data_IF_834182599575
#
_entry.id   IF_834182599575
#
_cell.length_a   1.000
_cell.length_b   1.000
_cell.length_c   1.000
_cell.angle_alpha   90.00
_cell.angle_beta   90.00
_cell.angle_gamma   90.00
#
_symmetry.space_group_name_H-M   'P 1'
#
loop_
_entity.id
_entity.type
_entity.pdbx_description
1 polymer ?
#
# COMPACT_ATOMS: atom_id res chain seq x y z
N UNK A 1 18.36 -3.36 4.14
CA UNK A 1 18.55 -2.21 4.03
C UNK A 1 17.38 -1.63 3.26
N UNK A 2 15.96 -1.24 3.41
CA UNK A 2 14.84 -0.96 2.98
C UNK A 2 14.69 0.35 2.50
N UNK A 3 14.88 0.54 1.12
CA UNK A 3 14.69 1.93 0.55
C UNK A 3 13.04 1.93 0.17
N UNK A 4 12.22 2.74 1.02
CA UNK A 4 11.05 3.08 0.63
C UNK A 4 11.01 4.50 -0.39
N UNK A 5 10.44 3.52 -1.89
CA UNK A 5 10.51 4.89 -2.89
C UNK A 5 9.48 5.30 -3.30
N UNK A 6 8.83 6.45 -2.85
CA UNK A 6 8.06 7.15 -3.33
C UNK A 6 8.04 8.52 -4.25
N UNK A 7 7.47 8.37 -5.62
CA UNK A 7 7.29 9.22 -6.70
C UNK A 7 6.77 9.96 -7.08
N UNK A 8 6.63 11.08 -6.55
CA UNK A 8 5.13 12.01 -6.97
C UNK A 8 5.91 12.75 -8.23
N UNK A 9 5.03 12.80 -9.42
CA UNK A 9 5.53 13.46 -10.60
C UNK A 9 3.66 14.57 -10.59
N UNK A 10 3.97 15.94 -10.59
CA UNK A 10 3.16 16.90 -10.65
C UNK A 10 3.99 17.44 -11.97
N UNK A 11 3.55 17.42 -12.48
CA UNK A 11 3.20 18.35 -14.41
C UNK A 11 3.87 19.74 -14.27
N UNK A 12 5.35 19.72 -14.39
CA UNK A 12 6.21 20.96 -15.46
C UNK A 12 6.66 21.85 -14.77
N UNK A 13 7.13 21.42 -13.37
CA UNK A 13 8.55 21.80 -12.64
C UNK A 13 9.22 21.06 -11.52
N UNK A 14 10.22 20.63 -12.49
CA UNK A 14 11.23 19.07 -11.72
C UNK A 14 11.44 20.05 -10.15
N UNK A 15 10.51 20.36 -8.96
CA UNK A 15 11.17 20.13 -7.66
C UNK A 15 12.03 18.88 -7.52
N UNK A 16 13.19 18.92 -7.58
CA UNK A 16 13.72 17.46 -6.66
C UNK A 16 13.01 17.09 -5.87
N UNK A 17 12.71 15.70 -5.83
CA UNK A 17 11.70 15.20 -5.16
C UNK A 17 12.25 14.89 -3.36
N UNK A 18 12.23 15.40 -2.69
CA UNK A 18 12.40 15.17 -1.15
C UNK A 18 12.34 13.70 -0.87
N UNK A 19 14.14 13.27 -1.13
CA UNK A 19 13.75 11.75 -0.28
C UNK A 19 13.67 11.52 0.82
N UNK A 20 13.22 10.99 1.72
CA UNK A 20 13.13 10.78 2.98
C UNK A 20 13.66 9.12 3.26
N UNK A 21 14.05 8.95 4.40
CA UNK A 21 15.05 7.85 4.94
C UNK A 21 14.46 8.05 6.33
N UNK A 22 14.31 6.83 7.03
CA UNK A 22 14.30 6.51 8.07
C UNK A 22 15.22 5.48 9.00
N UNK A 23 16.18 5.16 9.45
CA UNK A 23 16.89 4.33 10.00
C UNK A 23 15.84 3.76 11.21
N UNK A 24 14.94 4.41 11.96
CA UNK A 24 14.46 4.20 13.16
C UNK A 24 12.59 3.94 12.82
N UNK A 25 12.05 3.05 12.79
CA UNK A 25 10.56 3.23 12.64
C UNK A 25 10.35 3.30 14.00
N UNK A 26 9.85 4.74 14.44
CA UNK A 26 9.42 4.76 15.97
C UNK A 26 7.91 4.24 16.15
N UNK A 27 7.63 3.65 15.57
CA UNK A 27 6.07 2.98 15.96
C UNK A 27 5.58 1.98 14.65
N UNK A 28 5.45 1.10 14.97
CA UNK A 28 4.71 -0.14 13.69
C UNK A 28 3.62 0.70 12.99
N UNK A 29 3.98 0.24 11.59
CA UNK A 29 3.38 1.27 10.93
C UNK A 29 2.02 0.00 10.04
N UNK A 30 0.89 0.95 10.18
CA UNK A 30 -0.53 0.76 9.57
C UNK A 30 -0.60 1.16 7.62
N UNK A 31 -0.56 -0.28 6.77
CA UNK A 31 -0.02 -0.07 5.77
C UNK A 31 -1.23 -0.45 4.49
N UNK A 32 -1.68 0.25 4.17
CA UNK A 32 -2.71 -0.45 2.99
C UNK A 32 -1.56 -0.62 1.69
N UNK A 33 -1.57 -1.25 1.25
CA UNK A 33 -0.75 -2.27 -0.44
C UNK A 33 -2.32 -1.89 -1.40
N UNK A 34 -1.36 -1.60 -2.54
CA UNK A 34 -2.51 -1.11 -4.15
C UNK A 34 -1.73 -1.96 -5.04
N UNK A 35 -2.32 -3.11 -5.47
CA UNK A 35 -1.89 -3.67 -6.66
C UNK A 35 -2.59 -4.76 -6.73
N UNK A 36 -2.37 -5.43 -8.50
CA UNK A 36 -3.14 -6.05 -9.80
C UNK A 36 -2.67 -7.02 -10.40
N UNK A 37 -1.35 -7.30 -9.94
CA UNK A 37 -0.42 -8.02 -10.84
C UNK A 37 0.24 -8.59 -10.23
N UNK A 38 1.26 -10.09 -11.43
CA UNK A 38 2.30 -10.87 -10.42
C UNK A 38 3.34 -9.76 -10.31
N UNK A 39 4.22 -9.12 -10.39
CA UNK A 39 5.24 -8.02 -9.81
C UNK A 39 4.32 -7.19 -8.95
N UNK A 40 3.23 -6.85 -8.48
CA UNK A 40 2.91 -6.10 -7.48
C UNK A 40 2.96 -7.51 -6.24
N UNK A 41 2.40 -8.56 -6.58
CA UNK A 41 2.62 -10.00 -6.07
C UNK A 41 3.80 -10.20 -5.12
N UNK A 42 4.52 -9.85 -5.54
CA UNK A 42 6.20 -10.51 -5.39
C UNK A 42 6.37 -9.13 -4.04
N UNK A 43 5.99 -8.29 -4.26
CA UNK A 43 5.71 -7.03 -3.40
C UNK A 43 5.03 -6.76 -1.87
N UNK A 44 3.63 -7.85 -2.45
CA UNK A 44 2.91 -7.98 -1.10
C UNK A 44 2.98 -9.61 -0.27
N UNK A 45 3.98 -10.11 -1.00
CA UNK A 45 4.92 -11.49 -0.72
C UNK A 45 5.66 -11.21 0.77
N UNK A 46 6.74 -9.97 0.30
CA UNK A 46 7.53 -9.60 1.03
C UNK A 46 6.95 -8.52 2.02
N UNK A 47 5.85 -7.73 1.94
CA UNK A 47 5.58 -7.10 2.84
C UNK A 47 4.74 -8.30 4.25
N UNK A 48 4.15 -8.92 3.34
CA UNK A 48 3.24 -9.84 4.42
C UNK A 48 4.37 -10.70 5.19
N UNK A 49 5.34 -11.44 4.67
CA UNK A 49 6.70 -11.83 5.52
C UNK A 49 7.16 -10.61 6.75
N UNK A 50 7.02 -9.44 6.36
CA UNK A 50 7.60 -8.53 7.38
C UNK A 50 6.48 -8.52 8.55
N UNK A 51 5.39 -8.58 7.87
CA UNK A 51 4.01 -8.24 8.72
C UNK A 51 3.80 -9.04 10.27
N UNK A 52 3.99 -10.69 9.43
CA UNK A 52 4.32 -11.89 10.14
C UNK A 52 5.43 -11.92 11.15
N UNK A 53 6.23 -11.36 10.64
CA UNK A 53 7.67 -12.13 11.43
C UNK A 53 8.18 -10.83 12.37
N UNK A 54 7.68 -9.88 12.12
CA UNK A 54 8.29 -8.51 12.64
C UNK A 54 6.99 -7.58 12.86
N UNK A 55 6.06 -7.39 14.17
CA UNK A 55 5.33 -6.50 14.65
C UNK A 55 6.08 -5.22 14.60
N UNK A 56 7.21 -5.51 15.17
CA UNK A 56 8.11 -4.03 15.42
C UNK A 56 7.63 -3.01 14.01
N UNK A 57 7.74 -3.88 12.82
CA UNK A 57 8.08 -2.83 11.68
C UNK A 57 6.00 -2.60 11.47
N UNK A 58 5.40 -3.53 11.08
CA UNK A 58 4.17 -3.36 10.51
C UNK A 58 2.92 -4.29 11.51
N UNK A 59 2.38 -3.26 11.84
CA UNK A 59 1.01 -3.54 12.85
C UNK A 59 -0.12 -3.92 12.00
N UNK A 60 -0.53 -3.35 11.26
CA UNK A 60 -1.28 -3.75 9.91
C UNK A 60 -1.48 -3.92 8.40
N UNK A 61 -1.95 -4.65 7.99
CA UNK A 61 -1.02 -4.98 6.52
C UNK A 61 -2.76 -5.34 5.50
N UNK A 62 -3.19 -4.42 5.02
CA UNK A 62 -4.43 -4.48 4.34
C UNK A 62 -3.99 -4.20 2.70
N UNK A 63 -4.78 -4.70 1.98
CA UNK A 63 -4.76 -5.05 0.10
C UNK A 63 -5.83 -4.21 -0.43
N UNK A 64 -5.39 -3.19 -1.16
CA UNK A 64 -6.77 -2.73 -2.28
C UNK A 64 -6.09 -3.47 -3.74
N UNK A 65 -7.05 -3.86 -4.83
CA UNK A 65 -7.00 -4.53 -5.27
C UNK A 65 -8.21 -4.67 -6.18
N UNK A 66 -8.26 -4.59 -7.76
CA UNK A 66 -9.23 -4.70 -8.70
C UNK A 66 -9.46 -5.84 -8.89
N UNK A 67 -11.33 -6.10 -8.72
CA UNK A 67 -12.18 -7.37 -9.68
C UNK A 67 -11.44 -7.72 -10.96
N UNK A 68 -10.62 -8.79 -11.00
CA UNK A 68 -10.68 -9.21 -11.86
C UNK A 68 -10.08 -10.93 -11.74
N UNK A 69 -10.56 -11.45 -12.64
CA UNK A 69 -10.36 -13.69 -12.81
C UNK A 69 -8.52 -13.79 -13.10
N UNK A 70 -8.10 -12.81 -13.47
CA UNK A 70 -6.55 -12.77 -13.69
C UNK A 70 -6.04 -11.85 -12.77
N UNK A 71 -6.63 -11.54 -11.32
CA UNK A 71 -5.44 -11.10 -10.25
C UNK A 71 -5.23 -11.61 -9.50
N UNK A 72 -3.69 -11.81 -9.44
CA UNK A 72 -2.60 -12.61 -8.93
C UNK A 72 -2.74 -11.91 -7.42
N UNK A 73 -2.76 -11.04 -6.92
CA UNK A 73 -2.58 -9.93 -5.58
C UNK A 73 -4.45 -10.48 -5.18
N UNK A 74 -5.16 -10.38 -5.80
CA UNK A 74 -6.92 -10.78 -4.79
C UNK A 74 -6.18 -12.35 -3.95
N UNK A 75 -6.12 -13.26 -5.23
CA UNK A 75 -5.80 -14.75 -4.67
C UNK A 75 -4.88 -14.90 -3.60
N UNK A 76 -4.15 -14.11 -4.27
CA UNK A 76 -2.04 -14.28 -2.91
C UNK A 76 -3.07 -13.49 -1.25
N UNK A 77 -3.60 -11.99 -1.44
CA UNK A 77 -4.12 -11.88 -0.34
C UNK A 77 -5.48 -13.11 0.25
N UNK A 78 -6.39 -13.68 -0.25
CA UNK A 78 -6.68 -14.44 0.26
C UNK A 78 -6.27 -15.81 1.00
N UNK A 79 -5.76 -16.12 0.18
CA UNK A 79 -4.18 -17.26 0.72
C UNK A 79 -3.73 -16.85 2.36
N UNK A 80 -3.52 -15.39 2.07
CA UNK A 80 -2.57 -15.10 3.05
C UNK A 80 -3.74 -14.50 4.56
N UNK A 81 -4.94 -14.26 4.42
CA UNK A 81 -5.96 -14.27 4.82
C UNK A 81 -6.09 -12.60 5.13
N UNK A 82 -5.66 -11.76 4.02
CA UNK A 82 -5.57 -10.24 4.46
C UNK A 82 -6.88 -9.94 4.03
N UNK A 83 -7.13 -8.68 5.09
CA UNK A 83 -7.89 -7.96 4.88
C UNK A 83 -8.15 -7.18 3.06
N UNK A 84 -8.87 -7.61 2.40
CA UNK A 84 -8.58 -6.81 0.84
C UNK A 84 -9.96 -6.07 0.30
N UNK A 85 -9.30 -4.96 -0.14
CA UNK A 85 -11.38 -3.77 -0.20
C UNK A 85 -10.63 -3.93 -2.45
N UNK A 86 -11.67 -3.76 -2.64
CA UNK A 86 -12.17 -3.68 -4.15
C UNK A 86 -12.10 -2.27 -4.15
N UNK A 87 -11.46 -2.21 -5.38
CA UNK A 87 -11.60 -0.51 -5.98
C UNK A 87 -12.72 -0.52 -6.97
N UNK A 88 -13.31 0.33 -7.08
CA UNK A 88 -13.45 1.76 -7.05
C UNK A 88 -13.74 2.41 -5.55
N UNK A 89 -14.41 0.90 -4.85
CA UNK A 89 -15.43 1.36 -3.37
C UNK A 89 -14.48 1.73 -2.36
N UNK A 90 -13.64 2.95 -1.98
CA UNK A 90 -12.75 2.63 -1.28
C UNK A 90 -12.86 3.64 -0.72
N UNK A 91 -13.88 4.99 -1.13
CA UNK A 91 -14.27 5.91 -0.36
C UNK A 91 -14.67 5.70 1.12
N UNK A 92 -15.81 4.21 1.04
CA UNK A 92 -16.62 3.64 2.06
C UNK A 92 -15.09 2.74 3.00
N UNK A 93 -14.20 2.56 3.06
CA UNK A 93 -13.16 1.76 3.34
C UNK A 93 -12.31 2.54 4.66
N UNK A 94 -12.18 4.09 3.57
CA UNK A 94 -11.35 4.62 4.29
C UNK A 94 -12.14 5.71 5.41
N UNK A 95 -13.52 5.68 5.05
CA UNK A 95 -13.89 6.68 5.66
C UNK A 95 -14.99 5.65 6.92
N UNK A 96 -14.82 4.61 6.87
CA UNK A 96 -15.43 3.80 7.68
C UNK A 96 -14.43 2.92 8.18
N UNK A 97 -13.06 2.95 8.31
CA UNK A 97 -12.09 2.21 8.61
C UNK A 97 -11.65 3.12 10.07
N UNK A 98 -11.75 2.16 11.47
CA UNK A 98 -11.49 2.99 12.66
C UNK A 98 -9.79 3.06 12.47
N UNK A 99 -8.58 2.38 11.46
CA UNK A 99 -7.62 2.39 11.27
C UNK A 99 -7.00 3.38 10.53
N UNK A 100 -6.05 4.28 11.11
CA UNK A 100 -5.48 5.40 10.24
C UNK A 100 -4.22 4.63 9.58
N UNK A 101 -4.50 5.07 8.18
CA UNK A 101 -3.36 4.24 7.88
C UNK A 101 -1.87 5.65 7.93
N UNK A 102 -0.69 5.07 8.14
CA UNK A 102 0.65 5.87 8.03
C UNK A 102 1.46 5.59 6.87
N UNK A 103 1.11 4.43 5.67
CA UNK A 103 1.72 4.63 4.39
C UNK A 103 0.84 3.48 3.47
N UNK A 104 0.87 4.48 2.14
CA UNK A 104 0.25 4.03 0.79
C UNK A 104 1.60 3.37 0.16
N UNK A 105 1.30 1.85 -0.32
CA UNK A 105 2.32 1.56 -0.79
C UNK A 105 1.67 1.03 -2.20
N UNK A 106 1.81 1.75 -3.64
CA UNK A 106 0.92 1.73 -4.35
C UNK A 106 2.60 0.80 -5.64
N UNK A 107 2.15 -0.59 -6.16
CA UNK A 107 2.83 -1.23 -7.22
C UNK A 107 1.79 -1.68 -8.34
N UNK A 108 2.10 -1.23 -9.28
CA UNK A 108 1.39 -2.14 -10.84
C UNK A 108 0.07 -2.12 -10.79
N UNK A 109 -0.83 -0.82 -10.19
CA UNK A 109 -2.26 -1.41 -10.02
C UNK A 109 -2.84 -0.84 -10.97
N UNK A 110 -2.23 0.33 -12.21
CA UNK A 110 -3.10 0.11 -13.50
C UNK A 110 -4.19 1.26 -13.25
N UNK A 111 -4.57 1.42 -11.52
CA UNK A 111 -5.39 2.46 -11.49
C UNK A 111 -5.07 3.84 -11.00
N UNK A 112 -5.81 5.12 -11.05
CA UNK A 112 -5.39 6.43 -10.77
C UNK A 112 -5.87 6.59 -8.92
N UNK A 113 -4.70 6.97 -8.52
CA UNK A 113 -5.49 7.07 -6.90
C UNK A 113 -6.13 8.56 -7.20
N UNK A 114 -7.62 9.21 -6.39
CA UNK A 114 -8.31 9.90 -6.04
C UNK A 114 -6.88 10.81 -5.51
N UNK A 115 -6.66 12.33 -5.30
CA UNK A 115 -6.10 13.23 -4.70
C UNK A 115 -6.49 13.63 -3.62
N UNK A 116 -7.78 13.14 -2.84
CA UNK A 116 -8.11 13.06 -1.87
C UNK A 116 -7.98 11.99 -0.50
N UNK A 117 -7.32 11.11 -1.65
CA UNK A 117 -7.10 9.47 -1.09
C UNK A 117 -5.21 9.96 -0.44
N UNK A 118 -5.00 10.46 -1.42
CA UNK A 118 -3.18 10.60 -1.33
C UNK A 118 -2.68 11.60 -0.52
N UNK A 119 -4.00 13.02 -0.23
CA UNK A 119 -3.84 13.65 1.02
C UNK A 119 -4.22 12.81 2.40
N UNK A 120 -4.88 11.97 2.35
CA UNK A 120 -5.77 11.41 3.33
C UNK A 120 -4.59 10.88 4.04
N UNK A 121 -2.89 10.31 3.53
CA UNK A 121 -1.66 9.78 4.10
C UNK A 121 -0.38 11.12 5.02
N UNK A 122 -1.01 10.83 6.05
CA UNK A 122 0.50 11.81 6.79
C UNK A 122 1.98 12.27 6.14
#
# INVERSE_FOLDING_TARGET
>A
MFILYVRYIINQHVHLSKRFYTSSIIKPLNIVFFGSDLFSMHILEHLYQLFINDKSQIKHLEVVTTVSSSNTVMYGAEKFKLKTHTWPNMDSVISKSSIQYDLGILASFGQLLPKKLIESFP
#
